data_IF_766275769954
#
_entry.id   IF_766275769954
#
_cell.length_a   1.000
_cell.length_b   1.000
_cell.length_c   1.000
_cell.angle_alpha   90.00
_cell.angle_beta   90.00
_cell.angle_gamma   90.00
#
_symmetry.space_group_name_H-M   'P 1'
#
loop_
_entity.id
_entity.type
_entity.pdbx_description
1 polymer ?
#
# COMPACT_ATOMS: atom_id res chain seq x y z
N UNK A 1 -4.30 5.70 -16.98
CA UNK A 1 -4.31 5.40 -15.77
C UNK A 1 -4.16 6.46 -14.85
N UNK A 2 -5.64 6.89 -14.95
CA UNK A 2 -5.78 8.20 -13.62
C UNK A 2 -7.56 7.27 -13.43
N UNK A 3 -7.83 7.56 -11.93
CA UNK A 3 -8.91 7.31 -11.39
C UNK A 3 -9.54 5.66 -10.77
N UNK A 4 -8.18 5.08 -11.09
CA UNK A 4 -8.18 3.93 -10.34
C UNK A 4 -8.03 4.26 -8.43
N UNK A 5 -9.32 3.47 -7.89
CA UNK A 5 -9.03 4.13 -6.26
C UNK A 5 -7.62 3.43 -5.47
N UNK A 6 -7.25 2.21 -6.26
CA UNK A 6 -5.91 1.46 -5.80
C UNK A 6 -4.82 2.31 -5.80
N UNK A 7 -5.04 3.49 -6.76
CA UNK A 7 -3.52 4.69 -6.77
C UNK A 7 -3.66 5.21 -5.35
N UNK A 8 -4.94 5.75 -5.56
CA UNK A 8 -5.41 6.63 -4.00
C UNK A 8 -4.60 6.09 -2.56
N UNK A 9 -5.48 4.75 -2.56
CA UNK A 9 -5.14 3.87 -1.55
C UNK A 9 -3.82 4.03 -0.91
N UNK A 10 -2.69 3.37 -2.67
CA UNK A 10 -1.34 3.42 -2.41
C UNK A 10 -0.87 4.55 -1.67
N UNK A 11 -0.83 5.88 -1.90
CA UNK A 11 -0.48 7.21 -1.26
C UNK A 11 -1.24 7.38 0.30
N UNK A 12 -2.73 6.75 0.29
CA UNK A 12 -2.83 7.50 1.61
C UNK A 12 -2.21 6.54 2.53
N UNK A 13 -1.95 5.02 2.23
CA UNK A 13 -1.16 3.64 2.88
C UNK A 13 0.22 4.30 2.99
N UNK A 14 0.81 4.97 2.39
CA UNK A 14 2.21 5.13 2.20
C UNK A 14 2.96 3.80 1.60
N UNK A 15 2.17 3.15 0.65
CA UNK A 15 2.47 1.79 -0.17
C UNK A 15 3.04 1.97 -1.47
N UNK A 16 3.12 3.40 -2.17
CA UNK A 16 3.15 3.64 -2.90
C UNK A 16 4.66 3.53 -4.22
N UNK A 17 5.69 3.56 -2.86
CA UNK A 17 6.67 3.39 -3.60
C UNK A 17 7.81 2.89 -2.19
N UNK A 18 9.01 2.42 -2.92
CA UNK A 18 10.08 1.93 -1.84
C UNK A 18 10.60 2.77 -0.61
N UNK A 19 10.68 3.90 -1.17
CA UNK A 19 10.81 4.84 -0.01
C UNK A 19 10.03 5.28 1.10
N UNK A 20 8.23 4.76 0.73
CA UNK A 20 7.37 5.21 1.54
C UNK A 20 7.14 3.62 2.58
N UNK A 21 7.36 2.41 2.23
CA UNK A 21 7.40 1.22 2.49
C UNK A 21 8.99 1.09 3.19
N UNK A 22 9.96 1.69 3.17
CA UNK A 22 10.88 1.87 4.51
C UNK A 22 10.68 2.68 5.20
N UNK A 23 10.26 4.04 5.25
CA UNK A 23 10.13 4.90 5.91
C UNK A 23 8.82 4.53 6.90
N UNK A 24 7.75 4.02 6.71
CA UNK A 24 6.56 3.87 7.52
C UNK A 24 6.09 2.35 7.42
N UNK A 25 6.90 1.56 6.73
CA UNK A 25 6.49 0.16 7.40
C UNK A 25 7.51 -0.89 7.38
N UNK A 26 8.90 -0.53 7.76
CA UNK A 26 9.63 -0.66 8.41
C UNK A 26 10.71 -1.90 6.73
N UNK A 27 10.13 -1.85 5.46
CA UNK A 27 10.09 -2.76 4.55
C UNK A 27 11.83 -2.03 3.49
N UNK A 28 13.02 -2.62 4.43
CA UNK A 28 14.13 -1.98 3.04
C UNK A 28 13.61 -2.25 1.67
N UNK A 29 14.87 -0.47 1.01
CA UNK A 29 14.91 -0.39 -0.25
C UNK A 29 16.03 -1.15 -0.45
N UNK A 30 15.93 -1.23 -1.77
CA UNK A 30 17.30 -2.28 -2.46
C UNK A 30 17.42 -4.02 -2.59
N UNK A 31 15.80 -4.17 -1.58
CA UNK A 31 15.60 -6.11 -2.15
C UNK A 31 14.19 -5.83 -2.87
N UNK A 32 14.12 -6.93 -3.44
CA UNK A 32 12.71 -7.77 -3.82
C UNK A 32 11.69 -7.56 -2.42
N UNK A 33 10.79 -7.66 -2.61
CA UNK A 33 9.47 -7.44 -1.39
C UNK A 33 9.69 -9.26 -1.10
N UNK A 34 9.27 -9.85 -0.18
CA UNK A 34 9.39 -11.56 -0.19
C UNK A 34 7.73 -11.70 -0.09
N UNK A 35 7.43 -12.66 -0.40
CA UNK A 35 5.61 -12.94 -0.89
C UNK A 35 5.31 -12.46 0.73
N UNK A 36 5.57 -12.81 1.99
CA UNK A 36 4.77 -12.10 2.76
C UNK A 36 4.72 -10.18 2.99
N UNK A 37 5.82 -9.77 2.66
CA UNK A 37 5.95 -8.23 2.26
C UNK A 37 4.60 -7.73 1.36
N UNK A 38 4.90 -8.40 0.11
CA UNK A 38 3.40 -8.47 -1.08
C UNK A 38 2.34 -8.52 -0.26
N UNK A 39 2.03 -9.66 0.54
CA UNK A 39 0.57 -9.94 1.69
C UNK A 39 0.32 -8.64 1.94
N UNK A 40 1.37 -8.81 2.86
CA UNK A 40 0.97 -7.44 4.31
C UNK A 40 0.70 -6.31 3.26
N UNK A 41 1.55 -5.69 2.14
CA UNK A 41 1.39 -4.50 1.25
C UNK A 41 -0.47 -4.65 0.94
N UNK A 42 -0.88 -5.74 0.53
CA UNK A 42 -2.33 -5.55 -0.44
C UNK A 42 -3.37 -5.78 0.87
N UNK A 43 -2.94 -6.41 2.14
CA UNK A 43 -3.96 -6.25 2.95
C UNK A 43 -4.10 -4.63 3.65
N UNK A 44 -3.40 -3.43 3.52
CA UNK A 44 -3.20 -2.86 4.11
C UNK A 44 -4.21 -1.70 2.96
N UNK A 45 -3.51 -1.97 1.95
CA UNK A 45 -4.40 -1.11 0.68
C UNK A 45 -5.94 -1.74 0.46
N UNK A 46 -6.17 -3.08 0.76
CA UNK A 46 -7.47 -3.26 0.72
C UNK A 46 -8.50 -3.10 1.94
N UNK A 47 -7.42 -3.24 3.07
CA UNK A 47 -8.20 -2.47 4.44
C UNK A 47 -8.78 -0.68 4.15
N UNK A 48 -8.03 0.02 3.66
CA UNK A 48 -8.13 1.53 3.18
C UNK A 48 -9.26 1.26 2.67
N UNK A 49 -9.46 0.29 1.24
CA UNK A 49 -10.21 0.52 0.02
C UNK A 49 -11.64 0.18 1.19
N UNK A 50 -11.29 -0.54 1.68
CA UNK A 50 -13.03 -1.34 2.02
C UNK A 50 -13.60 -0.05 3.00
N UNK A 51 -12.46 0.55 3.76
CA UNK A 51 -12.95 1.84 4.68
C UNK A 51 -13.46 2.89 3.78
N UNK A 52 -13.31 3.11 3.01
CA UNK A 52 -13.24 4.23 2.19
C UNK A 52 -14.28 4.50 1.30
N UNK A 53 -14.56 3.20 0.57
CA UNK A 53 -15.25 2.97 -0.49
C UNK A 53 -16.93 2.43 0.20
N UNK A 54 -16.79 2.25 1.26
CA UNK A 54 -18.14 1.85 1.93
C UNK A 54 -18.52 2.33 3.53
N UNK A 55 -17.41 3.73 3.48
CA UNK A 55 -18.09 4.85 4.14
C UNK A 55 -19.42 5.90 3.82
N UNK A 56 -20.50 5.36 4.37
CA UNK A 56 -21.55 6.20 4.35
C UNK A 56 -21.87 7.93 5.12
#
# INVERSE_FOLDING_TARGET
MRGHPVFIAQHATATCCRGCLAKWHQIPQGEPLSEAQQQYIVSVIHYWLVIQMNQR
#
